data_IF_974213238932
#
_entry.id   IF_974213238932
#
_cell.length_a   1.000
_cell.length_b   1.000
_cell.length_c   1.000
_cell.angle_alpha   90.00
_cell.angle_beta   90.00
_cell.angle_gamma   90.00
#
_symmetry.space_group_name_H-M   'P 1'
#
loop_
_entity.id
_entity.type
_entity.pdbx_description
1 polymer ?
#
# COMPACT_ATOMS: atom_id res chain seq x y z
N UNK A 1 8.83 26.08 -0.40
CA UNK A 1 9.23 25.03 -1.71
C UNK A 1 8.33 25.43 -2.89
N UNK A 2 8.62 25.92 -4.07
CA UNK A 2 7.73 26.06 -5.30
C UNK A 2 7.35 24.60 -5.49
N UNK A 3 5.84 24.28 -5.42
CA UNK A 3 5.45 23.10 -6.18
C UNK A 3 5.19 22.86 -7.36
N UNK A 4 6.05 23.87 -8.31
CA UNK A 4 5.63 23.76 -9.35
C UNK A 4 7.59 22.92 -10.30
N UNK A 5 7.81 23.39 -9.23
CA UNK A 5 9.49 22.37 -9.42
C UNK A 5 9.91 21.01 -8.99
N UNK A 6 8.24 20.62 -9.16
CA UNK A 6 7.94 19.02 -8.60
C UNK A 6 7.26 18.13 -9.74
N UNK A 7 8.17 17.13 -10.16
CA UNK A 7 7.91 16.14 -11.03
C UNK A 7 6.63 15.04 -10.81
N UNK A 8 6.63 14.83 -9.60
CA UNK A 8 5.88 13.41 -9.18
C UNK A 8 5.67 13.38 -7.56
N UNK A 9 4.88 12.87 -7.69
CA UNK A 9 4.67 12.75 -5.54
C UNK A 9 5.60 12.12 -4.79
N UNK A 10 6.40 11.20 -5.51
CA UNK A 10 7.89 10.54 -4.73
C UNK A 10 8.78 11.93 -4.77
N UNK A 11 9.38 12.51 -5.55
CA UNK A 11 9.93 13.55 -5.12
C UNK A 11 9.66 14.90 -4.23
N UNK A 12 7.90 15.34 -4.25
CA UNK A 12 7.42 16.16 -3.41
C UNK A 12 8.04 15.79 -1.72
N UNK A 13 7.61 13.97 -1.93
CA UNK A 13 7.53 12.97 -0.38
C UNK A 13 9.17 13.66 -0.19
N UNK A 14 9.44 12.74 -0.92
CA UNK A 14 11.17 13.01 -0.43
C UNK A 14 12.39 14.38 -0.19
N UNK A 15 11.65 15.40 -1.34
CA UNK A 15 12.18 16.33 -0.89
C UNK A 15 11.71 17.20 0.94
N UNK A 16 10.34 17.09 0.76
CA UNK A 16 10.08 17.35 2.26
C UNK A 16 11.26 16.43 3.38
N UNK A 17 10.86 14.71 3.30
CA UNK A 17 11.90 14.20 4.01
C UNK A 17 13.03 15.08 4.55
N UNK A 18 13.58 15.17 2.99
CA UNK A 18 15.22 16.00 3.29
C UNK A 18 15.21 17.10 4.49
N UNK A 19 14.27 17.70 4.18
CA UNK A 19 14.40 18.93 5.04
C UNK A 19 13.59 18.87 6.29
N UNK A 20 12.74 17.97 6.77
CA UNK A 20 12.26 17.80 8.13
C UNK A 20 13.10 16.91 9.04
N UNK A 21 13.14 17.33 10.15
CA UNK A 21 13.43 16.81 11.39
C UNK A 21 13.08 15.12 11.57
N UNK A 22 14.06 14.07 11.36
CA UNK A 22 13.52 12.85 10.97
C UNK A 22 13.07 12.05 11.62
N UNK A 23 13.08 12.71 13.35
CA UNK A 23 12.40 12.15 14.44
C UNK A 23 11.05 12.38 14.69
N UNK A 24 10.59 13.45 13.84
CA UNK A 24 9.30 14.17 14.20
C UNK A 24 7.70 13.26 13.95
N UNK A 25 7.22 13.61 14.25
CA UNK A 25 5.88 12.81 13.99
C UNK A 25 5.47 13.20 12.51
N UNK A 26 5.12 12.11 12.08
CA UNK A 26 4.64 12.88 10.16
C UNK A 26 3.66 11.77 10.09
N UNK A 27 3.14 10.55 10.42
CA UNK A 27 1.55 9.79 10.95
C UNK A 27 1.25 9.46 11.95
N UNK A 28 -0.01 9.57 12.15
CA UNK A 28 -0.57 9.08 13.41
C UNK A 28 -1.83 8.66 13.15
N UNK A 29 -2.31 7.22 13.68
CA UNK A 29 -3.83 6.88 13.55
C UNK A 29 -4.40 7.74 14.46
N UNK A 30 -5.94 8.07 13.65
CA UNK A 30 -6.98 7.99 14.75
C UNK A 30 -7.35 7.59 15.80
N UNK A 31 -6.84 6.42 15.69
CA UNK A 31 -7.92 5.57 16.97
C UNK A 31 -6.41 4.74 18.05
N UNK A 32 -5.59 5.05 17.69
CA UNK A 32 -4.43 4.10 18.30
C UNK A 32 -3.00 5.71 18.64
N UNK A 33 -3.62 6.54 19.31
CA UNK A 33 -2.81 7.81 19.68
C UNK A 33 -1.61 7.54 19.85
N UNK A 34 -1.08 6.41 20.82
CA UNK A 34 0.26 6.01 20.96
C UNK A 34 1.36 5.61 19.66
N UNK A 35 0.91 5.05 18.64
CA UNK A 35 1.35 4.25 17.62
C UNK A 35 1.68 5.80 16.72
N UNK A 36 3.05 6.11 16.77
CA UNK A 36 3.10 7.13 15.52
C UNK A 36 4.68 7.08 14.96
N UNK A 37 4.56 7.37 13.64
CA UNK A 37 5.14 7.13 12.60
C UNK A 37 6.53 8.44 12.69
N UNK A 38 7.84 8.51 12.86
CA UNK A 38 8.21 9.69 12.78
C UNK A 38 8.41 9.56 11.00
N UNK A 39 8.94 11.11 10.44
CA UNK A 39 9.24 10.87 8.92
C UNK A 39 10.50 9.80 8.61
N UNK A 40 11.25 9.49 9.39
CA UNK A 40 12.01 8.11 9.47
C UNK A 40 11.78 7.00 9.30
N UNK A 41 10.60 6.82 10.11
CA UNK A 41 9.75 5.28 10.35
C UNK A 41 8.91 5.18 8.85
N UNK A 42 8.18 6.12 8.03
CA UNK A 42 7.82 5.93 7.17
C UNK A 42 8.28 6.18 5.80
N UNK A 43 9.47 6.96 5.81
CA UNK A 43 10.64 7.08 4.82
C UNK A 43 11.49 5.41 4.70
N UNK A 44 11.63 4.67 6.06
CA UNK A 44 12.32 3.69 5.86
C UNK A 44 11.46 2.32 5.71
N UNK A 45 9.70 2.08 5.92
CA UNK A 45 9.41 1.17 5.51
C UNK A 45 8.75 1.73 3.98
N UNK A 46 8.62 2.96 3.16
CA UNK A 46 8.38 2.91 1.91
C UNK A 46 9.65 2.07 1.38
N UNK A 47 10.98 2.43 1.86
CA UNK A 47 11.82 1.66 0.93
C UNK A 47 12.48 0.01 1.19
N UNK A 48 11.66 -0.32 2.38
CA UNK A 48 11.52 -1.89 2.61
C UNK A 48 10.53 -2.39 1.87
N UNK A 49 9.33 -1.94 2.06
CA UNK A 49 8.11 -2.46 1.73
C UNK A 49 8.10 -2.26 -0.86
N UNK A 50 9.00 -1.38 -1.13
CA UNK A 50 9.16 -0.70 -2.30
C UNK A 50 9.65 -1.77 -2.81
N UNK A 51 10.76 -2.42 -2.10
CA UNK A 51 12.05 -3.78 -2.09
C UNK A 51 11.58 -4.82 -2.69
N UNK A 52 10.43 -5.30 -1.53
CA UNK A 52 9.50 -6.27 -1.45
C UNK A 52 8.76 -6.58 -2.39
N UNK A 53 7.91 -5.38 -3.19
CA UNK A 53 7.16 -5.11 -4.02
C UNK A 53 7.63 -5.34 -5.62
N UNK A 54 9.18 -4.70 -5.91
CA UNK A 54 9.72 -5.18 -6.53
C UNK A 54 9.74 -6.34 -7.61
N UNK A 55 10.02 -7.46 -6.81
CA UNK A 55 10.07 -8.88 -6.47
C UNK A 55 9.42 -9.31 -7.76
N UNK A 56 8.19 -8.84 -7.39
CA UNK A 56 7.13 -9.57 -8.62
C UNK A 56 6.06 -8.59 -9.33
N UNK A 57 6.38 -7.29 -9.28
CA UNK A 57 5.91 -6.44 -10.41
C UNK A 57 7.10 -5.99 -11.33
N UNK A 58 6.64 -5.75 -12.61
CA UNK A 58 7.71 -4.77 -13.47
C UNK A 58 6.61 -3.58 -13.99
N UNK A 59 7.25 -2.56 -14.50
CA UNK A 59 6.78 -1.28 -14.44
C UNK A 59 5.38 -0.99 -14.82
N UNK A 60 4.42 -1.05 -14.63
CA UNK A 60 3.05 -0.41 -15.03
C UNK A 60 2.15 -1.60 -14.10
N UNK A 61 2.68 -2.27 -13.95
CA UNK A 61 1.90 -3.56 -13.14
C UNK A 61 0.69 -3.13 -12.12
N UNK A 62 -0.44 -3.43 -12.10
CA UNK A 62 -1.20 -3.27 -10.75
C UNK A 62 -1.13 -3.76 -9.25
N UNK A 63 -0.81 -2.89 -8.54
CA UNK A 63 -1.38 -3.12 -6.88
C UNK A 63 -2.31 -3.23 -6.63
N UNK A 64 -3.20 -4.07 -5.99
CA UNK A 64 -4.59 -3.82 -5.46
C UNK A 64 -4.25 -3.45 -4.19
N UNK A 65 -4.75 -2.03 -3.51
CA UNK A 65 -4.75 -1.88 -1.80
C UNK A 65 -6.42 -1.26 -1.73
N UNK A 66 -6.30 -2.66 -0.65
CA UNK A 66 -7.82 -2.93 0.23
C UNK A 66 -7.60 -2.68 1.28
N UNK A 67 -7.93 -1.14 1.89
CA UNK A 67 -7.73 -0.82 2.83
C UNK A 67 -8.64 0.27 3.50
N UNK A 68 -8.82 0.58 4.83
CA UNK A 68 -8.89 2.08 5.50
C UNK A 68 -8.08 2.88 5.55
N UNK A 69 -8.46 4.14 6.11
CA UNK A 69 -7.51 5.47 6.39
C UNK A 69 -6.96 4.73 7.05
N UNK A 70 -5.24 4.73 7.21
CA UNK A 70 -4.75 4.76 8.31
C UNK A 70 -2.86 4.81 7.74
N UNK A 71 -1.98 4.69 8.34
CA UNK A 71 -0.80 5.38 8.16
C UNK A 71 -0.01 4.38 6.66
N UNK A 72 -0.22 3.12 7.34
CA UNK A 72 0.24 1.59 6.24
C UNK A 72 -0.48 1.78 5.15
N UNK A 73 -1.60 2.89 4.78
CA UNK A 73 -2.53 3.05 3.18
C UNK A 73 -1.36 3.94 2.50
N UNK A 74 -0.79 5.09 3.76
CA UNK A 74 -0.29 5.74 2.78
C UNK A 74 1.43 5.05 2.26
N UNK A 75 2.11 4.74 3.13
CA UNK A 75 3.21 3.90 3.12
C UNK A 75 3.11 2.79 1.99
N UNK A 76 1.90 2.55 1.76
CA UNK A 76 1.85 1.28 0.64
C UNK A 76 1.51 1.85 -0.74
N UNK A 77 1.35 3.07 -0.52
CA UNK A 77 0.97 3.59 -2.26
C UNK A 77 2.27 4.42 -2.67
N UNK A 78 3.05 5.19 -1.53
CA UNK A 78 4.43 5.36 -2.30
C UNK A 78 4.90 4.30 -2.50
N UNK A 79 5.14 3.47 -1.77
CA UNK A 79 6.07 2.36 -1.85
C UNK A 79 5.69 1.55 -3.23
N UNK A 80 4.55 1.33 -3.62
CA UNK A 80 3.77 0.69 -5.07
C UNK A 80 4.68 1.74 -6.11
N UNK A 81 3.99 3.01 -6.05
CA UNK A 81 4.66 3.97 -6.94
C UNK A 81 6.32 4.17 -7.10
N UNK A 82 7.23 4.19 -5.98
CA UNK A 82 8.27 3.34 -5.40
C UNK A 82 9.08 2.42 -6.29
N UNK A 83 7.83 1.43 -6.42
CA UNK A 83 8.53 0.25 -7.37
C UNK A 83 7.98 0.04 -8.53
N UNK A 84 7.76 1.08 -9.14
CA UNK A 84 7.48 1.32 -10.97
C UNK A 84 5.81 0.87 -11.20
N UNK A 85 5.45 0.34 -9.93
CA UNK A 85 3.91 -0.08 -10.38
C UNK A 85 2.83 1.01 -10.23
N UNK A 86 1.36 1.13 -9.95
CA UNK A 86 0.39 1.80 -10.86
C UNK A 86 -0.76 1.13 -9.14
N UNK A 87 -0.82 1.99 -7.73
CA UNK A 87 -1.79 1.47 -7.22
C UNK A 87 -3.46 2.03 -7.92
N UNK A 88 -4.06 0.43 -7.91
CA UNK A 88 -5.69 0.71 -7.36
C UNK A 88 -6.15 0.88 -6.36
N UNK A 89 -6.33 1.63 -5.37
CA UNK A 89 -7.13 1.87 -4.33
C UNK A 89 -8.69 1.14 -4.31
N UNK A 90 -8.82 0.42 -3.52
CA UNK A 90 -10.55 -0.29 -3.16
C UNK A 90 -11.15 0.56 -1.63
N UNK A 91 -12.28 -0.16 -1.79
CA UNK A 91 -12.67 0.43 -0.54
C UNK A 91 -13.24 -0.94 0.45
N UNK A 92 -13.03 -0.75 1.68
CA UNK A 92 -13.19 -1.61 2.88
C UNK A 92 -14.78 -1.97 2.78
N UNK A 93 -15.51 -1.54 2.32
CA UNK A 93 -17.22 -1.61 2.26
C UNK A 93 -17.91 -2.47 1.16
N UNK A 94 -16.91 -2.39 -0.04
CA UNK A 94 -16.85 -3.30 -1.17
C UNK A 94 -17.22 -5.02 -0.70
N UNK A 95 -18.60 -5.70 -1.75
CA UNK A 95 -18.62 -6.77 -1.31
C UNK A 95 -17.88 -7.75 -2.08
N UNK A 96 -18.41 -9.16 -2.66
CA UNK A 96 -17.37 -9.92 -2.79
C UNK A 96 -17.34 -9.92 -4.39
N UNK A 97 -18.36 -9.80 -4.53
CA UNK A 97 -18.59 -9.46 -6.26
C UNK A 97 -17.87 -7.76 -6.83
N UNK A 98 -17.99 -7.27 -5.87
CA UNK A 98 -17.38 -5.50 -6.39
C UNK A 98 -15.93 -5.80 -6.25
N UNK A 99 -15.35 -6.78 -5.63
CA UNK A 99 -13.79 -7.21 -5.60
C UNK A 99 -13.64 -7.94 -6.75
N UNK A 100 -14.22 -9.03 -7.14
CA UNK A 100 -13.94 -9.91 -7.79
C UNK A 100 -14.10 -9.15 -9.13
N UNK A 101 -14.77 -7.83 -9.60
CA UNK A 101 -14.79 -7.32 -10.73
C UNK A 101 -13.68 -6.19 -11.03
N UNK A 102 -13.28 -5.84 -9.84
CA UNK A 102 -11.91 -4.74 -9.83
C UNK A 102 -11.02 -5.73 -9.89
N UNK A 103 -10.61 -7.25 -9.17
CA UNK A 103 -9.73 -7.88 -9.33
C UNK A 103 -9.54 -7.99 -10.57
N UNK A 104 -10.63 -8.73 -12.07
CA UNK A 104 -10.67 -9.11 -13.12
C UNK A 104 -10.24 -7.58 -14.30
N UNK A 105 -10.81 -6.68 -13.90
CA UNK A 105 -10.89 -5.34 -14.96
C UNK A 105 -9.22 -4.72 -14.81
N UNK A 106 -8.82 -5.15 -13.74
CA UNK A 106 -7.19 -4.45 -13.46
C UNK A 106 -5.93 -5.72 -13.12
N UNK A 107 -6.38 -6.40 -13.05
CA UNK A 107 -5.40 -7.88 -13.29
C UNK A 107 -4.11 -7.62 -12.42
N UNK A 108 -4.61 -7.42 -10.71
CA UNK A 108 -3.25 -7.19 -10.24
C UNK A 108 -2.17 -7.76 -9.85
N UNK A 109 -1.00 -7.82 -9.81
CA UNK A 109 -0.26 -8.73 -10.04
C UNK A 109 -0.03 -8.44 -7.96
N UNK A 110 0.12 -7.66 -7.49
CA UNK A 110 0.08 -7.83 -6.11
C UNK A 110 -1.50 -7.44 -5.62
N UNK A 111 -1.58 -7.67 -4.22
CA UNK A 111 -2.65 -7.71 -3.24
C UNK A 111 -1.98 -7.22 -2.22
N UNK A 112 -2.32 -5.95 -1.90
CA UNK A 112 -2.24 -4.89 -0.40
C UNK A 112 -3.49 -5.06 0.62
N UNK A 113 -3.64 -5.57 1.41
CA UNK A 113 -4.91 -6.12 2.36
C UNK A 113 -4.68 -5.39 3.79
N UNK A 114 -5.79 -4.63 4.47
CA UNK A 114 -5.14 -4.26 5.72
C UNK A 114 -5.48 -5.25 6.69
N UNK A 115 -6.16 -5.93 6.57
CA UNK A 115 -7.43 -7.27 7.98
C UNK A 115 -7.55 -8.40 7.24
N UNK A 116 -8.14 -9.26 8.04
CA UNK A 116 -8.54 -10.90 7.96
C UNK A 116 -9.99 -10.01 7.28
N UNK A 117 -10.33 -9.04 7.83
CA UNK A 117 -11.68 -8.89 7.29
C UNK A 117 -11.97 -8.84 6.25
N UNK A 118 -11.39 -7.45 5.68
CA UNK A 118 -11.11 -8.00 3.89
C UNK A 118 -10.97 -9.18 3.57
N UNK A 119 -9.41 -9.53 3.79
CA UNK A 119 -8.80 -10.94 2.91
C UNK A 119 -10.06 -11.79 2.84
N UNK A 120 -10.95 -11.82 3.74
CA UNK A 120 -12.60 -13.18 4.07
C UNK A 120 -13.65 -12.51 2.65
N UNK A 121 -13.12 -11.24 2.44
CA UNK A 121 -14.36 -11.15 1.24
C UNK A 121 -13.61 -11.93 -0.20
N UNK A 122 -12.40 -11.90 -0.02
CA UNK A 122 -11.46 -12.36 -1.67
C UNK A 122 -10.73 -13.18 -1.57
N UNK A 123 -11.17 -14.43 -0.38
CA UNK A 123 -9.96 -15.40 -0.26
C UNK A 123 -10.45 -16.16 -1.54
N UNK A 124 -12.07 -16.56 -1.69
CA UNK A 124 -12.52 -17.47 -2.52
C UNK A 124 -12.03 -17.01 -3.94
N UNK A 125 -11.68 -15.74 -4.08
CA UNK A 125 -12.00 -15.04 -5.54
C UNK A 125 -10.08 -15.15 -5.93
N UNK A 126 -9.08 -14.90 -5.15
CA UNK A 126 -7.79 -15.30 -5.45
C UNK A 126 -7.21 -16.78 -5.64
N UNK A 127 -7.50 -17.86 -5.93
CA UNK A 127 -7.45 -18.91 -6.43
C UNK A 127 -7.53 -19.34 -7.79
N UNK A 128 -8.51 -18.48 -8.16
CA UNK A 128 -8.76 -18.30 -9.20
C UNK A 128 -8.07 -17.61 -10.49
N UNK A 129 -7.17 -17.14 -9.87
CA UNK A 129 -6.81 -14.87 -10.42
C UNK A 129 -4.85 -15.60 -10.62
N UNK A 130 -4.68 -16.35 -11.81
CA UNK A 130 -3.04 -16.75 -11.93
C UNK A 130 -2.07 -15.66 -11.98
N UNK A 131 -2.49 -15.01 -12.62
CA UNK A 131 -1.90 -13.18 -12.31
C UNK A 131 -1.49 -12.56 -10.95
N UNK A 132 -2.10 -13.18 -10.27
CA UNK A 132 -1.81 -13.12 -8.85
C UNK A 132 -1.08 -13.78 -7.94
N UNK A 133 0.61 -12.76 -8.30
CA UNK A 133 1.81 -13.42 -7.53
C UNK A 133 2.09 -12.96 -6.10
N UNK A 134 1.60 -12.12 -5.09
CA UNK A 134 1.96 -11.92 -4.12
C UNK A 134 0.84 -11.00 -3.33
N UNK A 135 0.43 -11.76 -1.59
CA UNK A 135 -0.05 -11.27 -0.91
C UNK A 135 0.36 -10.05 0.25
N UNK A 136 -0.02 -9.09 0.63
CA UNK A 136 0.82 -8.65 1.44
C UNK A 136 -0.25 -7.81 2.69
N UNK A 137 -0.15 -8.42 3.93
CA UNK A 137 -0.95 -7.76 4.99
C UNK A 137 -0.15 -6.95 6.13
N UNK A 138 -1.13 -5.88 6.35
CA UNK A 138 -1.01 -4.48 6.96
C UNK A 138 -0.69 -5.50 8.40
N UNK A 139 -1.73 -6.32 8.89
CA UNK A 139 -1.81 -6.77 10.12
C UNK A 139 -1.47 -8.67 10.04
N UNK A 140 -0.94 -9.20 11.04
CA UNK A 140 -0.35 -10.47 11.38
C UNK A 140 -1.76 -11.04 11.21
N UNK A 141 -2.12 -11.99 10.01
CA UNK A 141 -2.96 -13.21 10.23
C UNK A 141 -2.63 -14.63 10.37
N UNK A 142 -2.95 -14.91 11.67
CA UNK A 142 -2.02 -16.10 12.31
C UNK A 142 -2.59 -17.60 11.54
N UNK A 143 -3.60 -17.64 10.71
CA UNK A 143 -3.30 -18.66 10.08
C UNK A 143 -2.89 -18.67 8.37
N UNK A 144 -1.68 -17.69 8.58
CA UNK A 144 -0.43 -17.48 7.51
C UNK A 144 1.00 -17.86 8.48
N UNK A 145 0.85 -18.13 9.29
CA UNK A 145 2.27 -18.15 9.73
C UNK A 145 2.33 -19.82 10.00
#
# INVERSE_FOLDING_TARGET
MEINKVNNLLELFYNQYQTQDKTSVFLQPLKEVEKKYSWEDVYSNIIKLSEEISKYIKKGDRCLLISENRPEWMISDLSIMLSGGITVPAYTTYTERDYEYIIDDCSPTVLIISDKTQYLKIKNIIPKKKFIKKIIFFDVIEEFN
#
